data_IF_128428709201
#
_entry.id   IF_128428709201
#
_cell.length_a   1.000
_cell.length_b   1.000
_cell.length_c   1.000
_cell.angle_alpha   90.00
_cell.angle_beta   90.00
_cell.angle_gamma   90.00
#
_symmetry.space_group_name_H-M   'P 1'
#
loop_
_entity.id
_entity.type
_entity.pdbx_description
1 polymer ?
#
# COMPACT_ATOMS: atom_id res chain seq x y z
N UNK A 1 2.40 -5.37 2.32
CA UNK A 1 1.62 -4.43 2.11
C UNK A 1 1.06 -4.06 0.55
N UNK A 2 0.69 -4.61 0.12
CA UNK A 2 0.40 -4.43 -1.28
C UNK A 2 -0.39 -3.40 -1.85
N UNK A 3 0.05 -1.92 -2.14
CA UNK A 3 -1.28 -0.99 -2.05
C UNK A 3 -1.77 -1.68 -3.21
N UNK A 4 -2.84 -2.67 -3.62
CA UNK A 4 -3.71 -3.16 -4.92
C UNK A 4 -5.04 -2.35 -4.53
N UNK A 5 -5.06 -1.33 -5.61
CA UNK A 5 -6.33 -1.37 -7.12
C UNK A 5 -5.64 0.02 -7.96
N UNK A 6 -5.23 -0.41 -9.25
CA UNK A 6 -5.22 0.25 -10.45
C UNK A 6 -6.64 0.94 -10.25
N UNK A 7 -6.66 1.98 -10.07
CA UNK A 7 -8.12 2.59 -10.56
C UNK A 7 -7.83 2.33 -12.49
N UNK A 8 -8.63 1.55 -12.74
CA UNK A 8 -9.03 1.31 -13.96
C UNK A 8 -10.54 2.14 -14.52
N UNK A 9 -10.44 3.31 -14.76
CA UNK A 9 -11.57 4.23 -15.18
C UNK A 9 -11.77 4.09 -16.62
N UNK A 10 -12.71 3.03 -16.80
CA UNK A 10 -12.82 2.84 -18.01
C UNK A 10 -14.26 3.62 -18.66
N UNK A 11 -14.52 5.32 -18.72
CA UNK A 11 -15.56 5.80 -19.32
C UNK A 11 -15.71 5.78 -20.64
N UNK A 12 -16.46 4.54 -21.22
CA UNK A 12 -17.08 4.21 -22.51
C UNK A 12 -18.28 5.43 -22.75
N UNK A 13 -17.83 6.07 -22.98
CA UNK A 13 -18.73 7.33 -24.05
C UNK A 13 -19.74 6.56 -24.56
N UNK A 14 -20.94 6.70 -24.20
CA UNK A 14 -22.12 6.73 -25.07
C UNK A 14 -23.40 7.58 -25.00
N UNK A 15 -22.33 8.34 -26.70
CA UNK A 15 -23.13 9.54 -27.03
C UNK A 15 -24.01 8.30 -27.73
N UNK A 16 -25.27 8.65 -27.41
CA UNK A 16 -26.60 8.22 -28.77
C UNK A 16 -27.87 7.99 -27.93
N UNK A 17 -28.72 9.19 -28.24
CA UNK A 17 -30.25 8.95 -28.50
C UNK A 17 -31.13 8.18 -27.23
N UNK A 18 -31.57 8.51 -26.39
CA UNK A 18 -32.84 8.07 -25.79
C UNK A 18 -32.56 6.31 -25.83
N UNK A 19 -31.93 6.21 -24.44
CA UNK A 19 -32.29 4.97 -23.87
C UNK A 19 -31.33 4.49 -22.85
N UNK A 20 -31.68 4.22 -21.62
CA UNK A 20 -30.86 3.38 -20.49
C UNK A 20 -29.19 3.79 -20.21
N UNK A 21 -29.32 4.14 -19.60
CA UNK A 21 -27.62 4.94 -18.80
C UNK A 21 -28.02 3.74 -17.53
N UNK A 22 -27.71 2.51 -17.53
CA UNK A 22 -27.45 1.69 -15.96
C UNK A 22 -26.13 0.62 -16.51
N UNK A 23 -25.20 0.60 -17.35
CA UNK A 23 -24.19 0.22 -17.21
C UNK A 23 -23.20 0.41 -16.68
N UNK A 24 -22.62 1.80 -15.87
CA UNK A 24 -21.70 2.13 -15.13
C UNK A 24 -21.32 0.94 -13.28
N UNK A 25 -22.27 0.74 -13.31
CA UNK A 25 -22.34 0.61 -11.76
C UNK A 25 -21.96 -1.31 -11.44
N UNK A 26 -22.07 -1.90 -12.65
CA UNK A 26 -21.52 -3.55 -12.14
C UNK A 26 -20.19 -4.03 -12.21
N UNK A 27 -19.06 -2.95 -12.78
CA UNK A 27 -17.59 -2.91 -12.64
C UNK A 27 -17.15 -2.97 -11.53
N UNK A 28 -18.00 -2.16 -10.50
CA UNK A 28 -16.86 -1.72 -9.05
C UNK A 28 -17.01 -2.97 -8.19
N UNK A 29 -18.03 -4.18 -8.15
CA UNK A 29 -17.72 -5.40 -7.22
C UNK A 29 -17.12 -6.58 -7.75
N UNK A 30 -16.58 -6.78 -8.85
CA UNK A 30 -15.24 -7.76 -9.08
C UNK A 30 -14.18 -7.61 -8.54
N UNK A 31 -13.67 -6.68 -8.36
CA UNK A 31 -12.22 -6.43 -8.08
C UNK A 31 -11.73 -6.32 -6.55
N UNK A 32 -12.73 -6.85 -5.95
CA UNK A 32 -12.38 -6.21 -4.31
C UNK A 32 -12.42 -7.70 -3.63
N UNK A 33 -11.72 -9.09 -4.11
CA UNK A 33 -12.23 -10.11 -2.81
C UNK A 33 -10.17 -10.50 -2.82
N UNK A 34 -9.94 -10.18 -1.56
CA UNK A 34 -9.25 -10.90 -0.96
C UNK A 34 -8.10 -11.88 -1.46
N UNK A 35 -7.11 -11.16 -1.50
CA UNK A 35 -5.54 -12.36 -1.96
C UNK A 35 -4.74 -12.87 0.10
N UNK A 36 -5.24 -13.43 0.23
CA UNK A 36 -4.45 -14.14 1.09
C UNK A 36 -2.96 -14.39 1.22
N UNK A 37 -1.83 -13.82 1.22
CA UNK A 37 -0.02 -14.29 0.98
C UNK A 37 0.00 -15.03 2.13
N UNK A 38 0.49 -16.29 1.88
CA UNK A 38 0.89 -17.48 2.74
C UNK A 38 2.86 -16.73 3.00
N UNK A 39 3.47 -16.60 4.27
CA UNK A 39 4.82 -16.45 4.22
C UNK A 39 5.29 -17.44 4.45
N UNK A 40 6.26 -17.72 3.94
CA UNK A 40 7.16 -18.79 4.22
C UNK A 40 8.26 -18.56 5.06
N UNK A 41 8.27 -18.95 6.45
CA UNK A 41 9.41 -18.51 7.19
C UNK A 41 10.89 -19.69 7.63
N UNK A 42 11.62 -19.23 7.00
CA UNK A 42 12.91 -19.79 7.12
C UNK A 42 13.17 -19.42 8.87
N UNK A 43 13.12 -20.61 9.28
CA UNK A 43 12.97 -21.06 10.90
C UNK A 43 14.17 -20.02 11.38
N UNK A 44 14.72 -19.29 12.80
CA UNK A 44 15.83 -18.88 13.21
C UNK A 44 16.71 -20.27 13.76
N UNK A 45 17.86 -19.81 13.91
CA UNK A 45 18.78 -20.96 14.08
C UNK A 45 18.34 -21.66 15.98
N UNK A 46 18.66 -22.57 16.00
CA UNK A 46 19.34 -23.09 17.56
C UNK A 46 20.39 -22.16 18.62
N UNK A 47 19.95 -22.27 19.49
CA UNK A 47 20.85 -21.66 20.33
C UNK A 47 22.37 -22.35 20.17
N UNK A 48 23.16 -21.70 19.52
CA UNK A 48 24.76 -21.99 19.97
C UNK A 48 25.56 -21.69 21.55
N UNK A 49 25.96 -22.81 22.25
CA UNK A 49 27.06 -22.59 23.30
C UNK A 49 28.10 -22.97 22.52
N UNK A 50 28.87 -21.48 22.98
CA UNK A 50 30.88 -21.53 23.13
C UNK A 50 31.43 -22.78 23.58
N UNK A 51 32.19 -23.08 23.35
CA UNK A 51 33.23 -23.80 24.01
C UNK A 51 33.76 -23.76 25.80
N UNK A 52 33.72 -24.03 26.67
CA UNK A 52 34.12 -23.96 27.59
C UNK A 52 35.86 -23.58 27.57
N UNK A 53 36.49 -22.65 27.12
CA UNK A 53 37.76 -22.45 27.43
C UNK A 53 38.59 -21.98 28.40
N UNK A 54 39.94 -22.65 28.47
CA UNK A 54 40.36 -21.99 29.36
C UNK A 54 40.99 -20.51 29.06
N UNK A 55 41.29 -20.10 28.11
CA UNK A 55 41.45 -18.42 27.93
C UNK A 55 40.53 -17.95 26.86
N UNK A 56 39.73 -17.40 27.88
CA UNK A 56 38.44 -16.28 27.43
C UNK A 56 39.60 -15.17 27.24
N UNK A 57 38.37 -14.90 26.03
CA UNK A 57 39.04 -13.20 25.27
C UNK A 57 38.58 -12.42 26.18
N UNK A 58 39.59 -11.20 26.22
CA UNK A 58 39.87 -10.22 27.12
C UNK A 58 38.25 -9.33 26.63
N UNK A 59 38.46 -9.17 25.86
CA UNK A 59 37.60 -8.39 24.49
C UNK A 59 37.09 -9.07 23.37
N UNK A 60 35.65 -9.20 23.19
CA UNK A 60 35.33 -9.48 21.48
C UNK A 60 34.95 -7.97 21.19
N UNK A 61 35.48 -7.59 20.46
CA UNK A 61 35.03 -6.41 18.94
C UNK A 61 34.38 -6.79 17.82
N UNK A 62 33.09 -5.76 17.76
CA UNK A 62 31.91 -6.11 17.02
C UNK A 62 32.42 -5.62 15.40
N UNK A 63 33.51 -4.97 15.43
CA UNK A 63 34.01 -4.51 14.03
C UNK A 63 34.96 -5.67 13.51
N UNK A 64 36.00 -6.38 14.10
CA UNK A 64 36.35 -7.80 13.95
C UNK A 64 35.34 -8.92 13.59
N UNK A 65 34.57 -9.03 14.76
CA UNK A 65 33.05 -9.87 14.34
C UNK A 65 32.51 -9.85 12.88
N UNK A 66 32.36 -8.47 12.36
CA UNK A 66 32.17 -7.86 11.19
C UNK A 66 32.95 -8.65 10.29
N UNK A 67 34.23 -7.98 10.50
CA UNK A 67 35.14 -8.18 9.65
C UNK A 67 35.53 -9.65 9.09
N UNK A 68 35.37 -10.59 9.89
CA UNK A 68 35.54 -12.44 9.54
C UNK A 68 34.35 -12.77 9.17
N UNK A 69 32.86 -12.26 9.60
CA UNK A 69 31.61 -12.14 8.73
C UNK A 69 31.82 -12.08 6.90
N UNK A 70 32.55 -10.89 7.00
CA UNK A 70 32.67 -10.35 6.14
C UNK A 70 33.38 -10.82 4.68
N UNK A 71 34.27 -11.45 5.70
CA UNK A 71 35.41 -12.12 4.94
C UNK A 71 34.77 -14.14 3.95
N UNK A 72 34.09 -14.46 5.48
CA UNK A 72 33.21 -15.42 4.89
C UNK A 72 31.70 -15.50 4.17
N UNK A 73 31.62 -14.11 4.11
CA UNK A 73 30.48 -13.96 2.52
C UNK A 73 31.25 -13.96 1.30
N UNK A 74 32.78 -13.05 1.46
CA UNK A 74 33.44 -13.04 0.21
C UNK A 74 34.36 -14.38 -0.23
N UNK A 75 34.26 -15.51 0.71
CA UNK A 75 34.53 -16.69 0.01
C UNK A 75 33.84 -17.45 -0.59
N UNK A 76 32.03 -16.95 -0.64
CA UNK A 76 31.20 -17.36 -1.15
C UNK A 76 30.99 -16.41 -2.36
N UNK A 77 31.21 -15.41 -2.53
CA UNK A 77 31.03 -14.48 -3.27
C UNK A 77 30.07 -13.36 -3.26
N UNK A 78 29.50 -13.64 -2.05
CA UNK A 78 28.80 -12.91 -1.46
C UNK A 78 28.76 -11.04 -0.94
N UNK A 79 28.18 -10.45 -1.30
CA UNK A 79 28.36 -8.68 -0.94
C UNK A 79 28.66 -8.52 0.42
N UNK A 80 29.81 -7.61 0.95
CA UNK A 80 29.62 -7.40 2.07
C UNK A 80 28.55 -6.66 2.86
N UNK A 81 28.43 -6.97 4.26
CA UNK A 81 27.33 -6.37 4.98
C UNK A 81 27.79 -5.27 5.24
N UNK A 82 27.08 -4.28 5.52
CA UNK A 82 26.80 -3.06 6.15
C UNK A 82 26.92 -2.81 7.68
N UNK A 83 27.61 -2.05 8.31
CA UNK A 83 27.01 -1.75 9.61
C UNK A 83 25.98 -1.05 9.97
N UNK A 84 24.74 -1.00 10.61
CA UNK A 84 23.69 0.01 10.23
C UNK A 84 23.32 -0.29 11.90
N UNK A 85 23.25 1.26 12.78
CA UNK A 85 23.37 1.64 14.17
C UNK A 85 21.99 1.29 14.63
N UNK A 86 20.94 1.51 13.80
CA UNK A 86 19.99 0.59 14.51
C UNK A 86 19.66 -0.72 14.73
N UNK A 87 20.27 -1.60 13.71
CA UNK A 87 20.23 -2.94 14.32
C UNK A 87 21.23 -2.93 15.62
N UNK A 88 22.40 -1.88 15.28
CA UNK A 88 23.26 -2.09 16.57
C UNK A 88 22.76 -2.08 17.87
N UNK A 89 21.97 -1.03 17.94
CA UNK A 89 20.87 -1.08 19.16
C UNK A 89 19.58 -1.67 19.30
N UNK A 90 19.47 -2.24 18.46
CA UNK A 90 18.25 -4.03 18.65
C UNK A 90 19.42 -4.77 18.99
N UNK A 91 20.37 -5.25 19.02
CA UNK A 91 21.45 -6.07 19.33
C UNK A 91 21.99 -6.52 20.55
N UNK A 92 22.16 -5.02 21.49
CA UNK A 92 22.42 -4.18 22.59
C UNK A 92 21.42 -4.63 22.87
N UNK A 93 19.92 -4.40 22.75
CA UNK A 93 18.71 -3.96 23.73
C UNK A 93 18.52 -5.98 23.87
N UNK A 94 18.98 -6.38 22.60
CA UNK A 94 18.52 -8.37 23.11
C UNK A 94 19.72 -8.47 24.02
N UNK A 95 20.74 -8.13 23.97
CA UNK A 95 21.98 -8.66 24.98
C UNK A 95 21.33 -8.38 26.60
N UNK A 96 21.22 -7.07 26.71
CA UNK A 96 20.74 -6.51 27.95
C UNK A 96 19.53 -7.44 28.28
N UNK A 97 18.66 -7.58 27.22
CA UNK A 97 17.52 -8.12 27.90
C UNK A 97 17.57 -9.48 28.51
N UNK A 98 18.28 -9.94 27.60
CA UNK A 98 19.35 -11.87 28.09
C UNK A 98 19.98 -11.71 29.24
N UNK A 99 20.27 -10.82 29.68
CA UNK A 99 21.48 -10.49 30.69
C UNK A 99 20.61 -10.79 32.40
N UNK A 100 19.87 -9.17 31.83
CA UNK A 100 18.67 -8.84 33.02
C UNK A 100 17.71 -10.09 33.30
N UNK A 101 17.33 -10.76 31.77
CA UNK A 101 15.92 -12.14 32.43
C UNK A 101 16.60 -13.30 32.48
N UNK A 102 17.84 -13.29 32.23
CA UNK A 102 18.75 -14.26 32.92
C UNK A 102 18.55 -15.75 31.63
N UNK A 103 18.22 -15.37 30.78
CA UNK A 103 17.83 -16.54 29.37
C UNK A 103 18.36 -16.61 28.08
N UNK A 104 18.45 -16.92 27.25
CA UNK A 104 19.38 -17.35 26.51
C UNK A 104 18.50 -17.79 24.96
N UNK A 105 17.45 -17.07 24.58
CA UNK A 105 16.65 -17.68 23.52
C UNK A 105 16.43 -16.47 22.53
N UNK A 106 16.12 -16.55 21.09
CA UNK A 106 15.35 -15.71 20.14
C UNK A 106 14.31 -15.12 20.91
N UNK A 107 13.20 -15.63 21.17
CA UNK A 107 12.04 -15.24 21.75
C UNK A 107 12.28 -14.58 23.27
N UNK A 108 11.53 -14.01 23.36
CA UNK A 108 12.06 -13.21 25.02
C UNK A 108 10.76 -14.42 25.91
N UNK A 109 11.03 -14.19 27.13
CA UNK A 109 10.10 -14.69 27.94
C UNK A 109 8.53 -14.50 27.96
N UNK A 110 8.96 -12.66 27.91
CA UNK A 110 7.36 -12.04 27.33
C UNK A 110 6.79 -12.13 26.16
N UNK A 111 7.46 -13.07 25.02
CA UNK A 111 6.89 -13.09 23.50
C UNK A 111 7.49 -12.64 22.58
N UNK A 112 8.66 -11.37 23.25
CA UNK A 112 9.09 -10.68 21.80
C UNK A 112 9.95 -11.11 21.43
N UNK A 113 10.08 -11.51 19.64
CA UNK A 113 10.44 -12.12 19.12
C UNK A 113 11.47 -11.15 18.21
N UNK A 114 12.82 -11.48 17.74
CA UNK A 114 14.05 -10.42 16.87
C UNK A 114 13.02 -9.48 16.29
N UNK A 115 12.19 -10.26 15.37
CA UNK A 115 11.65 -9.19 14.78
C UNK A 115 10.98 -7.79 15.08
N UNK A 116 10.23 -8.08 16.00
CA UNK A 116 9.64 -7.25 16.67
C UNK A 116 10.28 -6.29 17.79
N UNK A 117 11.48 -6.75 18.14
CA UNK A 117 12.93 -5.87 18.96
C UNK A 117 13.53 -4.98 17.73
N UNK A 118 13.73 -5.39 16.26
CA UNK A 118 14.30 -4.95 15.61
C UNK A 118 12.89 -3.69 15.17
N UNK A 119 12.05 -4.16 14.67
CA UNK A 119 10.75 -3.07 14.54
C UNK A 119 10.80 -1.96 15.31
N UNK A 120 10.99 -2.42 17.02
CA UNK A 120 10.78 -1.09 17.67
C UNK A 120 12.27 -0.25 17.70
N UNK A 121 13.00 -0.89 17.56
CA UNK A 121 14.31 0.13 17.03
C UNK A 121 13.80 1.06 16.52
N UNK A 122 12.80 0.90 15.37
CA UNK A 122 12.65 2.32 13.70
C UNK A 122 13.31 1.17 12.74
N UNK A 123 14.07 0.07 12.75
CA UNK A 123 14.11 -0.28 11.46
C UNK A 123 13.41 -1.00 10.70
N UNK A 124 12.81 -0.27 9.45
CA UNK A 124 11.89 -0.90 8.71
C UNK A 124 12.57 -1.76 7.89
N UNK A 125 12.05 -3.51 7.64
CA UNK A 125 13.15 -4.29 6.64
C UNK A 125 11.83 -4.80 6.06
N UNK A 126 12.92 -4.96 5.06
CA UNK A 126 11.69 -6.23 3.62
C UNK A 126 12.34 -7.44 4.50
N UNK A 127 13.25 -7.95 5.26
CA UNK A 127 13.82 -9.29 5.80
C UNK A 127 14.43 -8.54 6.93
N UNK A 128 15.06 -9.50 8.03
CA UNK A 128 15.50 -9.34 8.47
C UNK A 128 16.39 -11.04 9.76
N UNK A 129 17.26 -10.83 10.51
CA UNK A 129 17.71 -12.15 10.79
C UNK A 129 18.45 -12.05 12.00
N UNK A 130 18.64 -13.44 13.11
CA UNK A 130 19.43 -13.14 13.79
C UNK A 130 20.36 -14.27 14.39
N UNK A 131 21.31 -14.40 14.84
CA UNK A 131 22.31 -14.89 15.33
C UNK A 131 22.84 -14.87 16.51
N UNK A 132 22.63 -15.38 17.74
CA UNK A 132 23.00 -15.73 18.74
C UNK A 132 24.05 -16.09 19.28
N UNK A 133 25.11 -16.17 19.94
CA UNK A 133 26.51 -17.01 20.77
C UNK A 133 25.94 -16.43 22.16
N UNK A 134 26.37 -17.64 23.08
CA UNK A 134 26.75 -17.84 24.66
C UNK A 134 28.05 -18.35 24.77
N UNK A 135 28.77 -18.46 25.63
CA UNK A 135 30.34 -18.81 25.79
C UNK A 135 31.81 -17.77 25.81
N UNK A 136 32.67 -19.10 26.16
CA UNK A 136 33.89 -18.55 26.31
C UNK A 136 34.69 -18.90 24.89
N UNK A 137 34.68 -17.76 24.31
CA UNK A 137 35.56 -17.29 23.01
C UNK A 137 36.87 -17.23 22.85
N UNK A 138 37.41 -17.31 22.27
CA UNK A 138 39.09 -17.47 22.41
C UNK A 138 39.37 -15.76 21.80
N UNK A 139 38.51 -15.73 20.35
CA UNK A 139 38.83 -13.98 19.92
C UNK A 139 37.62 -14.05 18.72
N UNK A 140 37.45 -12.93 17.99
CA UNK A 140 36.36 -12.75 17.31
C UNK A 140 36.16 -13.82 16.17
N UNK A 141 37.59 -14.32 15.83
CA UNK A 141 37.27 -15.43 14.62
C UNK A 141 37.00 -17.06 14.93
N UNK A 142 37.05 -17.03 16.43
CA UNK A 142 36.07 -18.43 16.82
C UNK A 142 35.25 -18.40 17.25
N UNK A 143 34.46 -16.94 17.72
CA UNK A 143 32.96 -16.85 17.61
C UNK A 143 31.99 -16.90 16.56
N UNK A 144 32.87 -16.27 15.62
CA UNK A 144 32.88 -16.46 13.52
C UNK A 144 32.51 -17.72 13.10
N UNK A 145 33.45 -18.79 13.33
CA UNK A 145 33.80 -20.13 13.19
C UNK A 145 32.86 -20.77 14.17
N UNK A 146 32.79 -20.68 15.13
CA UNK A 146 31.46 -21.70 15.86
C UNK A 146 29.73 -20.96 14.63
N UNK A 147 29.73 -19.82 14.98
CA UNK A 147 28.86 -20.00 13.77
C UNK A 147 28.56 -20.22 12.24
N UNK A 148 29.84 -20.08 11.81
CA UNK A 148 29.87 -21.16 10.69
C UNK A 148 29.98 -22.80 10.50
N UNK A 149 30.02 -23.09 11.66
CA UNK A 149 29.87 -24.57 11.85
C UNK A 149 28.28 -24.73 12.11
N UNK A 150 27.63 -24.31 12.64
CA UNK A 150 26.06 -24.03 12.63
C UNK A 150 25.15 -23.89 11.75
N UNK A 151 24.15 -24.99 10.86
CA UNK A 151 24.00 -24.68 9.57
C UNK A 151 23.02 -23.87 9.47
N UNK A 152 22.29 -23.51 11.23
CA UNK A 152 21.11 -22.15 11.04
C UNK A 152 21.64 -21.40 10.75
N UNK A 153 22.80 -20.97 11.68
CA UNK A 153 23.79 -19.98 12.04
C UNK A 153 24.52 -19.09 10.79
N UNK A 154 24.79 -20.56 9.63
CA UNK A 154 25.68 -20.33 8.43
C UNK A 154 24.72 -19.87 7.67
N UNK A 155 23.72 -19.96 7.43
CA UNK A 155 22.54 -19.80 6.63
C UNK A 155 22.43 -18.31 7.20
N UNK A 156 22.21 -17.71 7.98
CA UNK A 156 22.03 -16.43 8.33
C UNK A 156 22.89 -15.10 7.35
N UNK A 157 24.62 -16.13 7.99
CA UNK A 157 26.07 -15.23 7.76
C UNK A 157 25.55 -15.31 5.98
N UNK A 158 25.55 -16.26 5.68
CA UNK A 158 25.32 -15.98 4.07
C UNK A 158 23.92 -15.90 3.26
N UNK A 159 23.27 -16.04 4.01
CA UNK A 159 22.05 -14.96 3.21
C UNK A 159 21.99 -13.85 2.52
N UNK A 160 22.00 -13.71 0.84
CA UNK A 160 22.30 -12.96 0.45
C UNK A 160 21.31 -11.65 0.22
N UNK A 161 19.94 -11.70 0.97
CA UNK A 161 18.82 -10.66 0.87
C UNK A 161 19.53 -9.81 1.91
N UNK A 162 20.80 -10.21 3.03
CA UNK A 162 20.90 -8.94 3.94
C UNK A 162 21.85 -8.21 3.69
N UNK A 163 21.99 -6.61 3.47
CA UNK A 163 22.85 -5.79 3.16
C UNK A 163 23.46 -5.01 3.86
N UNK A 164 22.48 -5.00 5.47
CA UNK A 164 22.96 -4.49 6.20
C UNK A 164 22.80 -5.65 7.76
N UNK A 165 24.07 -5.16 8.64
CA UNK A 165 23.70 -5.81 10.08
C UNK A 165 23.98 -5.04 11.21
N UNK A 166 23.56 -5.22 12.45
CA UNK A 166 24.05 -5.09 13.44
C UNK A 166 24.69 -5.89 14.53
N UNK A 167 25.48 -5.39 15.17
CA UNK A 167 26.66 -6.67 16.42
C UNK A 167 26.71 -5.66 17.09
N UNK A 168 26.57 -6.59 18.31
CA UNK A 168 26.88 -6.69 19.54
C UNK A 168 27.33 -7.59 20.96
N UNK A 169 28.13 -7.18 21.60
CA UNK A 169 29.48 -8.19 22.53
C UNK A 169 28.65 -7.87 23.55
N UNK A 170 28.63 -8.85 24.58
CA UNK A 170 28.17 -7.90 26.32
C UNK A 170 28.91 -9.15 26.84
N UNK A 171 29.89 -8.83 28.05
CA UNK A 171 30.46 -9.52 29.47
C UNK A 171 29.64 -9.26 30.54
N UNK A 172 29.01 -10.36 30.79
CA UNK A 172 28.67 -10.11 32.43
C UNK A 172 28.00 -11.27 32.73
N UNK A 173 27.80 -11.62 34.32
CA UNK A 173 27.61 -12.62 34.76
C UNK A 173 25.79 -13.38 33.91
N UNK A 174 26.36 -14.62 33.84
CA UNK A 174 25.16 -15.26 33.17
C UNK A 174 24.87 -16.63 34.00
N UNK A 175 23.61 -16.60 34.77
CA UNK A 175 23.11 -17.90 35.17
C UNK A 175 24.09 -18.62 35.92
N UNK A 176 24.66 -19.95 36.18
CA UNK A 176 25.59 -20.49 37.54
C UNK A 176 27.07 -20.44 36.38
N UNK A 177 27.27 -19.57 35.23
CA UNK A 177 28.25 -19.78 34.64
C UNK A 177 29.37 -18.82 35.06
N UNK A 178 29.04 -17.52 35.60
CA UNK A 178 29.79 -16.78 35.61
C UNK A 178 29.74 -15.34 34.61
N UNK A 179 31.15 -14.91 34.73
CA UNK A 179 31.30 -13.40 33.57
C UNK A 179 31.13 -14.69 32.29
N UNK A 180 30.65 -14.38 31.40
CA UNK A 180 29.88 -15.30 30.34
C UNK A 180 29.92 -14.15 29.12
N UNK A 181 30.45 -14.92 27.62
CA UNK A 181 30.38 -13.80 26.74
C UNK A 181 28.97 -14.07 26.38
N UNK A 182 28.53 -12.97 25.38
CA UNK A 182 26.91 -13.05 24.89
C UNK A 182 26.93 -12.14 23.75
N UNK A 183 27.17 -12.98 22.37
CA UNK A 183 27.03 -12.40 20.72
C UNK A 183 26.02 -12.00 20.22
N UNK A 184 25.73 -10.89 19.93
CA UNK A 184 24.37 -11.04 19.27
C UNK A 184 24.62 -10.26 17.49
N UNK A 185 24.32 -11.27 16.71
CA UNK A 185 23.98 -10.80 15.21
C UNK A 185 22.60 -10.07 14.44
N UNK A 186 21.95 -8.98 14.46
CA UNK A 186 20.81 -8.35 13.82
C UNK A 186 21.20 -8.33 12.50
N UNK A 187 20.41 -8.73 11.43
CA UNK A 187 20.85 -9.31 10.31
C UNK A 187 19.63 -8.11 9.47
N UNK A 188 20.11 -7.23 8.41
CA UNK A 188 18.41 -6.74 7.50
C UNK A 188 18.77 -6.45 6.02
N UNK A 189 17.49 -6.48 5.35
CA UNK A 189 17.73 -5.57 4.56
C UNK A 189 16.32 -4.50 4.41
N UNK A 190 16.76 -3.15 4.40
CA UNK A 190 15.81 -2.25 4.92
C UNK A 190 14.83 -2.11 3.72
N UNK A 191 13.81 -1.76 4.43
CA UNK A 191 13.07 -1.55 3.11
C UNK A 191 12.83 -0.28 2.50
N UNK A 192 13.09 -0.71 1.53
CA UNK A 192 13.46 0.51 0.15
C UNK A 192 12.67 2.03 0.51
N UNK A 193 13.30 3.46 0.59
CA UNK A 193 12.92 4.59 1.10
C UNK A 193 11.89 4.46 -0.06
N UNK A 194 10.55 4.36 -0.49
CA UNK A 194 9.89 4.30 -1.38
C UNK A 194 9.09 5.27 -1.24
N UNK A 195 8.75 6.78 -2.09
CA UNK A 195 7.83 7.92 -2.35
C UNK A 195 6.32 7.24 -2.68
N UNK A 196 5.56 7.40 -1.33
CA UNK A 196 4.73 6.98 -1.86
C UNK A 196 3.49 8.18 -2.67
N UNK A 197 2.39 7.65 -3.15
CA UNK A 197 1.47 7.91 -4.10
C UNK A 197 1.32 9.43 -3.49
N UNK A 198 0.67 10.53 -4.20
CA UNK A 198 0.21 11.83 -3.20
C UNK A 198 -1.00 11.51 -3.03
N UNK A 199 -1.70 11.22 -1.84
CA UNK A 199 -3.36 11.42 -1.60
C UNK A 199 -4.05 12.28 -1.79
N UNK A 200 -3.41 13.32 -2.03
CA UNK A 200 -4.17 14.73 -2.53
C UNK A 200 -4.59 14.34 -3.57
N UNK A 201 -4.00 13.82 -4.81
CA UNK A 201 -4.49 13.98 -6.29
C UNK A 201 -5.67 12.51 -6.30
N UNK A 202 -5.72 11.46 -4.83
CA UNK A 202 -6.68 10.67 -5.21
C UNK A 202 -8.07 11.59 -4.31
N UNK A 203 -7.69 12.06 -3.54
CA UNK A 203 -9.29 13.27 -2.59
C UNK A 203 -9.60 14.03 -4.07
N UNK A 204 -8.51 14.66 -4.77
CA UNK A 204 -9.28 15.14 -5.70
C UNK A 204 -9.99 14.82 -7.23
N UNK A 205 -9.36 13.58 -6.92
CA UNK A 205 -10.29 12.80 -8.08
C UNK A 205 -11.73 12.20 -7.43
N UNK A 206 -11.96 11.87 -6.11
CA UNK A 206 -13.06 11.57 -5.45
C UNK A 206 -14.31 12.65 -5.73
N UNK A 207 -13.24 13.81 -5.16
CA UNK A 207 -14.44 15.44 -5.36
C UNK A 207 -14.85 15.73 -6.52
N UNK A 208 -13.68 15.51 -7.87
CA UNK A 208 -14.12 15.45 -8.73
C UNK A 208 -15.47 14.71 -9.41
N UNK A 209 -15.52 13.38 -9.36
CA UNK A 209 -16.86 12.23 -9.41
C UNK A 209 -17.27 12.94 -8.97
N UNK A 210 -17.47 12.55 -7.29
CA UNK A 210 -18.70 13.45 -6.91
C UNK A 210 -19.65 14.68 -7.90
N UNK A 211 -18.92 15.69 -8.14
CA UNK A 211 -19.62 16.76 -8.84
C UNK A 211 -20.10 16.32 -10.34
N UNK A 212 -19.22 15.10 -11.20
CA UNK A 212 -19.45 14.21 -12.37
C UNK A 212 -20.86 13.69 -12.25
N UNK A 213 -20.99 12.80 -11.24
CA UNK A 213 -22.37 11.89 -10.91
C UNK A 213 -23.65 13.35 -10.26
N UNK A 214 -23.33 14.48 -9.69
CA UNK A 214 -24.24 15.65 -9.82
C UNK A 214 -25.04 15.92 -11.00
N UNK A 215 -23.89 16.69 -11.58
CA UNK A 215 -23.86 16.47 -13.11
C UNK A 215 -25.25 15.71 -13.73
N UNK A 216 -24.36 14.41 -13.94
CA UNK A 216 -25.33 13.27 -14.63
C UNK A 216 -27.02 13.54 -13.81
N UNK A 217 -27.13 13.47 -12.93
CA UNK A 217 -28.27 13.59 -12.14
C UNK A 217 -28.92 14.61 -12.65
N UNK A 218 -28.74 16.15 -12.49
CA UNK A 218 -29.20 17.22 -13.14
C UNK A 218 -29.60 17.28 -14.18
N UNK A 219 -28.34 16.82 -15.54
CA UNK A 219 -28.89 15.92 -16.72
C UNK A 219 -30.11 15.57 -16.85
N UNK A 220 -30.23 14.43 -16.32
CA UNK A 220 -31.15 13.42 -16.47
C UNK A 220 -32.39 13.88 -15.75
N UNK A 221 -32.64 14.70 -14.75
CA UNK A 221 -33.78 15.56 -14.67
C UNK A 221 -34.53 16.35 -15.53
N UNK A 222 -33.54 17.26 -15.78
CA UNK A 222 -33.46 18.47 -17.28
C UNK A 222 -34.72 17.58 -18.28
N UNK A 223 -33.92 16.36 -19.04
CA UNK A 223 -34.20 15.60 -20.03
C UNK A 223 -35.50 14.93 -19.53
N UNK A 224 -35.95 14.59 -18.51
CA UNK A 224 -37.37 14.21 -18.34
C UNK A 224 -38.29 15.36 -17.88
N UNK A 225 -38.08 16.33 -17.36
CA UNK A 225 -38.75 17.95 -17.69
C UNK A 225 -38.78 17.94 -18.65
N UNK A 226 -37.84 18.02 -19.84
CA UNK A 226 -38.09 18.27 -20.98
C UNK A 226 -39.23 17.43 -21.84
N UNK A 227 -39.02 16.29 -21.53
CA UNK A 227 -39.87 14.92 -21.73
C UNK A 227 -41.83 14.66 -21.90
N UNK A 228 -41.48 15.45 -20.16
CA UNK A 228 -42.91 15.66 -19.89
C UNK A 228 -43.67 16.85 -20.49
N UNK A 229 -42.70 18.20 -20.28
CA UNK A 229 -43.39 19.53 -21.17
C UNK A 229 -43.88 19.04 -22.67
N UNK A 230 -42.95 18.49 -23.04
CA UNK A 230 -43.49 18.34 -24.96
C UNK A 230 -44.59 17.07 -25.09
N UNK A 231 -44.93 16.29 -23.87
CA UNK A 231 -46.04 15.27 -23.89
C UNK A 231 -47.25 16.32 -23.21
N UNK A 232 -47.24 17.08 -22.52
CA UNK A 232 -48.22 18.23 -21.85
C UNK A 232 -48.62 18.58 -23.41
N UNK A 233 -47.34 19.87 -24.14
CA UNK A 233 -47.53 20.34 -24.97
C UNK A 233 -48.51 19.69 -26.26
N UNK A 234 -47.97 18.75 -26.41
CA UNK A 234 -48.60 17.80 -27.69
C UNK A 234 -50.38 17.89 -27.52
N UNK A 235 -50.87 17.40 -25.63
CA UNK A 235 -51.81 17.41 -25.52
C UNK A 235 -52.73 18.53 -25.77
N UNK A 236 -51.66 19.92 -25.34
CA UNK A 236 -52.19 21.54 -25.33
C UNK A 236 -52.57 21.55 -27.37
N UNK A 237 -52.02 20.85 -27.77
CA UNK A 237 -52.00 21.47 -29.24
C UNK A 237 -53.03 20.69 -29.75
N UNK A 238 -53.46 19.18 -29.51
CA UNK A 238 -54.63 18.16 -29.94
C UNK A 238 -55.73 18.60 -29.46
N UNK A 239 -55.94 19.36 -28.11
CA UNK A 239 -57.42 20.02 -27.57
C UNK A 239 -57.53 21.15 -28.19
N UNK A 240 -56.42 21.97 -29.03
CA UNK A 240 -56.92 23.44 -29.38
C UNK A 240 -57.53 23.17 -31.07
N UNK A 241 -56.82 21.93 -31.30
CA UNK A 241 -57.47 21.41 -32.74
C UNK A 241 -59.09 20.61 -32.77
N UNK A 242 -58.80 19.74 -31.76
CA UNK A 242 -60.24 19.56 -31.49
C UNK A 242 -61.47 20.74 -31.67
N UNK A 243 -61.54 21.78 -30.68
CA UNK A 243 -61.99 22.88 -30.47
C UNK A 243 -62.24 23.56 -31.64
N UNK A 244 -61.11 23.81 -32.51
CA UNK A 244 -61.05 24.42 -33.63
C UNK A 244 -62.05 23.78 -35.05
N UNK A 245 -62.09 22.44 -34.89
CA UNK A 245 -62.27 21.30 -35.58
C UNK A 245 -64.27 21.11 -35.59
N UNK A 246 -64.47 21.49 -33.63
CA UNK A 246 -65.81 21.56 -33.38
C UNK A 246 -66.63 22.70 -33.83
N UNK A 247 -66.21 23.73 -33.60
CA UNK A 247 -66.08 25.38 -33.76
C UNK A 247 -66.02 26.27 -35.23
N UNK A 248 -64.76 25.95 -35.58
CA UNK A 248 -64.38 26.89 -36.45
C UNK A 248 -64.10 27.98 -36.40
N UNK A 249 -64.11 28.23 -35.09
CA UNK A 249 -63.18 29.78 -33.99
C UNK A 249 -62.25 29.53 -33.68
N UNK A 250 -61.32 30.22 -34.17
CA UNK A 250 -59.28 30.14 -33.90
C UNK A 250 -59.42 31.06 -32.58
N UNK A 251 -60.58 31.67 -32.17
CA UNK A 251 -60.02 32.28 -31.15
C UNK A 251 -60.42 31.49 -29.81
N UNK A 252 -61.49 30.63 -29.66
CA UNK A 252 -61.40 29.29 -29.02
C UNK A 252 -60.04 28.28 -28.64
N UNK A 253 -59.83 28.40 -29.95
CA UNK A 253 -58.87 27.32 -29.87
C UNK A 253 -56.93 28.40 -29.64
N UNK A 254 -56.93 29.41 -29.76
CA UNK A 254 -56.23 30.26 -29.52
C UNK A 254 -55.30 29.89 -28.57
N UNK A 255 -55.81 29.88 -27.32
CA UNK A 255 -54.96 29.59 -25.87
C UNK A 255 -54.22 28.43 -25.62
N UNK A 256 -55.00 27.39 -26.32
CA UNK A 256 -54.31 26.00 -25.82
C UNK A 256 -52.85 25.77 -26.77
N UNK A 257 -52.81 26.67 -27.96
CA UNK A 257 -51.76 26.41 -29.34
C UNK A 257 -50.62 27.33 -28.62
N UNK A 258 -51.10 28.64 -27.50
CA UNK A 258 -50.26 29.23 -27.31
C UNK A 258 -49.76 28.95 -25.91
N UNK A 259 -50.41 27.95 -25.02
CA UNK A 259 -49.56 27.14 -23.90
C UNK A 259 -49.10 26.09 -24.14
N UNK A 260 -49.57 25.22 -25.70
CA UNK A 260 -48.17 24.11 -26.02
C UNK A 260 -47.42 24.68 -26.25
N UNK A 261 -47.10 26.31 -26.97
CA UNK A 261 -45.77 26.61 -28.08
C UNK A 261 -44.84 27.09 -26.66
N UNK A 262 -45.63 27.58 -25.85
CA UNK A 262 -44.71 28.24 -24.55
C UNK A 262 -44.38 26.79 -24.01
N UNK A 263 -45.06 25.93 -23.86
CA UNK A 263 -44.37 24.53 -23.13
C UNK A 263 -43.08 23.63 -23.80
N UNK A 264 -43.49 23.69 -25.31
CA UNK A 264 -42.05 23.35 -26.20
C UNK A 264 -41.02 24.33 -26.43
N UNK A 265 -41.04 25.65 -25.80
CA UNK A 265 -39.98 26.55 -25.60
C UNK A 265 -39.66 26.37 -24.11
N UNK A 266 -40.18 26.21 -23.69
CA UNK A 266 -39.36 25.66 -21.89
C UNK A 266 -39.00 24.63 -22.08
N UNK A 267 -39.21 23.60 -22.93
CA UNK A 267 -38.76 22.23 -23.03
C UNK A 267 -36.94 21.98 -23.73
N UNK A 268 -37.49 22.88 -24.72
CA UNK A 268 -36.26 23.65 -25.49
C UNK A 268 -35.07 23.93 -24.42
N UNK A 269 -35.16 24.74 -23.68
CA UNK A 269 -34.34 25.50 -22.52
C UNK A 269 -33.64 24.51 -21.69
N UNK A 270 -34.26 23.94 -21.43
CA UNK A 270 -34.29 22.83 -20.53
C UNK A 270 -32.88 21.51 -20.86
N UNK A 271 -33.57 21.24 -22.44
CA UNK A 271 -32.95 20.41 -23.38
C UNK A 271 -31.29 21.44 -23.69
N UNK A 272 -31.61 22.89 -23.85
CA UNK A 272 -30.28 23.47 -23.90
C UNK A 272 -28.95 23.02 -22.45
N UNK A 273 -30.13 23.83 -21.59
CA UNK A 273 -29.05 23.49 -20.24
C UNK A 273 -28.95 22.27 -20.25
N UNK A 274 -29.35 21.03 -20.37
CA UNK A 274 -28.99 19.65 -19.80
C UNK A 274 -27.86 19.55 -21.03
N UNK A 275 -27.63 20.40 -22.46
CA UNK A 275 -26.20 20.26 -22.96
C UNK A 275 -25.27 20.80 -22.76
N UNK A 276 -25.05 21.94 -21.83
CA UNK A 276 -24.69 22.80 -21.00
C UNK A 276 -23.97 22.08 -20.45
N UNK A 277 -24.48 21.45 -19.54
CA UNK A 277 -24.16 20.70 -18.42
C UNK A 277 -23.50 19.43 -18.54
N UNK A 278 -23.92 18.64 -19.96
CA UNK A 278 -23.06 17.35 -20.50
C UNK A 278 -21.81 18.22 -21.10
N UNK A 279 -21.67 19.26 -21.55
CA UNK A 279 -20.28 19.79 -21.73
C UNK A 279 -19.18 19.76 -20.46
N UNK A 280 -20.03 20.31 -19.64
CA UNK A 280 -18.99 20.55 -18.13
C UNK A 280 -18.75 18.90 -17.41
N UNK A 281 -19.55 18.19 -17.82
CA UNK A 281 -19.13 16.80 -17.40
C UNK A 281 -18.55 16.24 -17.90
N UNK A 282 -18.42 16.11 -19.48
CA UNK A 282 -17.32 16.01 -20.33
C UNK A 282 -15.84 16.58 -20.28
N UNK A 283 -15.77 17.62 -19.59
CA UNK A 283 -14.48 17.86 -19.07
C UNK A 283 -14.03 17.46 -18.30
N UNK A 284 -14.86 17.61 -17.23
CA UNK A 284 -14.74 16.75 -15.66
C UNK A 284 -14.12 15.75 -15.62
N UNK A 285 -14.90 14.58 -16.66
CA UNK A 285 -14.30 13.56 -16.69
C UNK A 285 -13.14 13.25 -17.49
N UNK A 286 -12.61 14.28 -18.71
CA UNK A 286 -11.07 14.03 -19.17
C UNK A 286 -10.34 14.42 -17.38
N UNK A 287 -10.34 15.38 -16.91
CA UNK A 287 -9.38 16.08 -15.73
C UNK A 287 -9.68 14.60 -14.99
N UNK A 288 -10.70 13.71 -14.68
CA UNK A 288 -10.41 12.70 -13.59
C UNK A 288 -9.68 11.32 -14.15
N UNK A 289 -9.74 11.82 -15.62
CA UNK A 289 -8.94 10.52 -16.13
C UNK A 289 -7.37 10.53 -15.93
N UNK A 290 -6.75 12.28 -16.44
CA UNK A 290 -6.06 12.77 -16.32
C UNK A 290 -5.29 12.67 -14.76
N UNK A 291 -5.82 13.00 -14.28
CA UNK A 291 -5.31 12.93 -12.72
C UNK A 291 -5.04 11.59 -11.92
N UNK A 292 -6.51 10.35 -12.53
CA UNK A 292 -6.27 9.03 -12.01
C UNK A 292 -5.20 8.20 -12.88
N UNK A 293 -4.29 8.76 -14.59
CA UNK A 293 -3.53 8.22 -14.73
C UNK A 293 -1.69 8.92 -14.04
N UNK A 294 -2.13 9.54 -14.21
CA UNK A 294 -0.82 10.78 -13.08
C UNK A 294 -0.75 9.46 -11.61
N UNK A 295 -2.09 9.47 -11.01
CA UNK A 295 -2.04 9.07 -9.54
C UNK A 295 -1.64 7.37 -9.08
N UNK A 296 -2.06 6.48 -10.27
CA UNK A 296 -1.76 4.95 -11.24
C UNK A 296 -0.34 5.14 -11.36
N UNK A 297 0.42 6.09 -11.99
CA UNK A 297 1.61 5.84 -12.36
C UNK A 297 2.61 5.88 -11.35
N UNK A 298 2.18 6.93 -10.31
CA UNK A 298 2.96 6.90 -8.52
C UNK A 298 2.91 5.89 -8.23
N UNK A 299 1.77 4.88 -8.31
CA UNK A 299 1.07 3.82 -7.50
C UNK A 299 2.24 2.46 -8.14
N UNK A 300 2.18 2.31 -9.19
CA UNK A 300 3.39 1.50 -10.22
C UNK A 300 4.45 2.12 -9.56
N UNK A 301 4.88 3.32 -9.66
CA UNK A 301 6.64 3.61 -9.20
C UNK A 301 6.90 3.04 -7.83
N UNK A 302 5.59 3.34 -6.92
CA UNK A 302 5.82 2.35 -5.51
C UNK A 302 5.78 1.21 -5.07
N UNK A 303 4.83 0.48 -6.20
CA UNK A 303 4.93 -0.97 -6.22
C UNK A 303 6.17 -1.49 -6.40
N UNK A 304 6.54 -0.77 -7.69
CA UNK A 304 7.72 -1.12 -8.16
C UNK A 304 9.24 -1.05 -7.20
N UNK A 305 9.24 0.13 -6.85
CA UNK A 305 10.32 0.16 -5.85
C UNK A 305 10.28 -0.62 -4.46
N UNK A 306 9.37 -1.13 -3.45
CA UNK A 306 8.72 -1.92 -2.77
C UNK A 306 9.34 -3.33 -2.76
N UNK A 307 8.95 -3.69 -4.33
CA UNK A 307 9.71 -5.19 -4.89
C UNK A 307 11.13 -5.41 -4.87
N UNK A 308 12.18 -4.20 -5.28
CA UNK A 308 13.56 -4.51 -5.34
C UNK A 308 14.06 -4.87 -3.80
#
# INVERSE_FOLDING_TARGET
MELNKKILLTILIVIILGGFCTASYFVYKKYFSKTSTSKITTGLPGQLFGPKTTEKAKTLDPIKVLDWTNKYRADENLLALKTNTVLVTAAQKKTDDMFTNQYFEHVSPTGVSPSDLVSATGYNYKTTGENLALGDFKDEKDLVDAWMASPGHRANILNNEYTEIGIYTGLDTFENRGKTWLAVQEFGKPLPNCKSPNSNILQDINDKKNIYESLASQINALYAEASNMNAQANDKIKQGNEIYTQTEDKTQAQPYWDEGTTLRETADADTAKAKDLQAQADSLSKEIQTESDTYNTQVDKYNTCIKQ
#
